data_IF_586641944987
#
_entry.id   IF_586641944987
#
_cell.length_a   1.000
_cell.length_b   1.000
_cell.length_c   1.000
_cell.angle_alpha   90.00
_cell.angle_beta   90.00
_cell.angle_gamma   90.00
#
_symmetry.space_group_name_H-M   'P 1'
#
loop_
_entity.id
_entity.type
_entity.pdbx_description
1 polymer ?
#
# COMPACT_ATOMS: atom_id res chain seq x y z
N UNK A 1 -41.51 1.24 27.04
CA UNK A 1 -40.01 1.23 27.87
C UNK A 1 -39.33 0.81 26.58
N UNK A 2 -38.97 1.68 25.43
CA UNK A 2 -38.67 1.40 24.27
C UNK A 2 -36.77 0.92 24.18
N UNK A 3 -36.37 -0.16 23.80
CA UNK A 3 -35.29 -0.39 23.48
C UNK A 3 -34.57 0.51 22.48
N UNK A 4 -33.29 1.13 23.47
CA UNK A 4 -32.26 1.99 22.65
C UNK A 4 -32.25 1.76 20.88
N UNK A 5 -32.16 2.66 20.02
CA UNK A 5 -31.99 1.80 18.51
C UNK A 5 -30.12 1.64 18.84
N UNK A 6 -29.76 0.51 17.92
CA UNK A 6 -28.50 0.26 18.05
C UNK A 6 -27.71 1.57 17.54
N UNK A 7 -26.31 1.74 18.02
CA UNK A 7 -25.52 2.59 17.64
C UNK A 7 -25.32 2.74 16.70
N UNK A 8 -25.55 3.86 15.62
CA UNK A 8 -25.45 3.58 14.04
C UNK A 8 -24.21 2.80 13.90
N UNK A 9 -23.81 2.05 13.60
CA UNK A 9 -22.81 1.30 12.90
C UNK A 9 -21.71 2.45 12.20
N UNK A 10 -20.55 2.72 12.50
CA UNK A 10 -19.69 4.13 12.59
C UNK A 10 -19.53 3.88 11.36
N UNK A 11 -20.50 5.80 11.04
CA UNK A 11 -20.37 6.07 9.31
C UNK A 11 -18.83 5.25 8.59
N UNK A 12 -19.70 4.95 7.31
CA UNK A 12 -18.54 3.94 6.45
C UNK A 12 -17.27 4.72 5.86
N UNK A 13 -17.14 6.08 5.94
CA UNK A 13 -16.58 6.91 5.51
C UNK A 13 -15.20 7.10 6.78
N UNK A 14 -15.83 6.95 8.10
CA UNK A 14 -15.33 7.09 9.33
C UNK A 14 -14.08 5.74 9.18
N UNK A 15 -15.25 4.84 8.92
CA UNK A 15 -14.32 3.02 9.01
C UNK A 15 -13.37 3.47 8.13
N UNK A 16 -13.39 3.75 6.90
CA UNK A 16 -12.29 3.92 5.42
C UNK A 16 -11.09 4.67 5.71
N UNK A 17 -11.14 5.97 6.87
CA UNK A 17 -10.41 6.64 7.17
C UNK A 17 -9.81 6.54 7.83
N UNK A 18 -10.39 5.82 9.14
CA UNK A 18 -9.68 5.09 10.45
C UNK A 18 -8.57 4.04 9.62
N UNK A 19 -9.29 3.28 8.37
CA UNK A 19 -8.33 1.85 7.82
C UNK A 19 -6.99 2.84 7.01
N UNK A 20 -7.43 3.97 5.89
CA UNK A 20 -6.34 4.54 5.92
C UNK A 20 -5.19 5.22 6.46
N UNK A 21 -5.79 5.93 7.94
CA UNK A 21 -4.74 6.40 9.06
C UNK A 21 -3.82 5.53 9.03
N UNK A 22 -4.52 4.06 9.70
CA UNK A 22 -3.72 2.76 9.69
C UNK A 22 -2.84 2.11 9.18
N UNK A 23 -3.17 2.12 7.69
CA UNK A 23 -1.83 1.67 6.95
C UNK A 23 -0.89 2.94 6.30
N UNK A 24 -1.20 4.37 6.59
CA UNK A 24 -0.04 5.55 6.65
C UNK A 24 0.88 5.13 7.37
N UNK A 25 0.16 4.91 9.04
CA UNK A 25 1.12 4.49 10.43
C UNK A 25 1.65 3.87 9.96
N UNK A 26 1.66 2.35 9.49
CA UNK A 26 2.69 0.80 9.38
C UNK A 26 3.48 1.42 8.23
N UNK A 27 2.96 2.07 7.09
CA UNK A 27 3.74 2.50 5.62
C UNK A 27 5.00 3.44 6.43
N UNK A 28 4.91 4.21 7.34
CA UNK A 28 5.35 5.28 8.03
C UNK A 28 6.51 3.80 8.74
N UNK A 29 6.27 4.02 10.03
CA UNK A 29 7.03 2.95 10.60
C UNK A 29 8.26 2.07 10.07
N UNK A 30 7.52 1.00 8.83
CA UNK A 30 8.40 -0.19 7.72
C UNK A 30 8.92 1.00 6.73
N UNK A 31 9.07 2.40 6.69
CA UNK A 31 9.82 2.87 6.06
C UNK A 31 11.31 3.74 6.70
N UNK A 32 10.80 3.58 8.16
CA UNK A 32 11.65 4.26 9.00
C UNK A 32 13.05 2.94 9.50
N UNK A 33 12.33 1.54 9.68
CA UNK A 33 12.80 0.19 9.61
C UNK A 33 13.75 0.23 8.39
N UNK A 34 13.54 0.07 7.22
CA UNK A 34 13.74 0.10 5.85
C UNK A 34 14.73 1.21 5.89
N UNK A 35 14.91 2.24 6.10
CA UNK A 35 15.98 2.85 6.13
C UNK A 35 17.33 2.98 6.80
N UNK A 36 16.45 2.38 8.02
CA UNK A 36 18.11 1.63 8.90
C UNK A 36 19.05 0.86 8.46
N UNK A 37 18.48 -0.07 7.09
CA UNK A 37 19.06 -1.27 7.07
C UNK A 37 20.77 -0.81 6.36
N UNK A 38 21.70 -2.16 6.10
CA UNK A 38 22.46 -1.43 5.19
C UNK A 38 22.57 -1.23 3.87
N UNK A 39 23.45 0.01 3.33
CA UNK A 39 23.02 -0.23 1.84
C UNK A 39 22.85 -1.01 0.49
N UNK A 40 23.80 -2.15 0.89
CA UNK A 40 23.26 -3.30 0.63
C UNK A 40 22.65 -4.18 0.44
N UNK A 41 21.94 -4.13 1.84
CA UNK A 41 20.45 -5.18 2.02
C UNK A 41 19.01 -4.10 1.67
N UNK A 42 19.77 -2.58 1.14
CA UNK A 42 18.11 -2.23 0.45
C UNK A 42 18.61 -2.27 -0.71
N UNK A 43 19.58 -2.21 -1.79
CA UNK A 43 19.50 -2.65 -2.81
C UNK A 43 18.32 -3.79 -3.34
N UNK A 44 18.92 -4.55 -2.78
CA UNK A 44 18.25 -6.12 -3.23
C UNK A 44 16.16 -5.80 -3.01
N UNK A 45 16.42 -4.77 -1.74
CA UNK A 45 14.69 -4.93 -1.35
C UNK A 45 14.27 -3.49 -2.57
N UNK A 46 14.77 -2.63 -3.28
CA UNK A 46 14.47 -1.90 -4.03
C UNK A 46 14.59 -2.32 -5.30
N UNK A 47 15.30 -3.39 -5.28
CA UNK A 47 14.67 -4.65 -6.90
C UNK A 47 13.51 -5.40 -6.46
N UNK A 48 13.00 -5.81 -5.72
CA UNK A 48 12.33 -6.78 -5.27
C UNK A 48 10.96 -5.68 -5.19
N UNK A 49 11.36 -4.81 -5.09
CA UNK A 49 9.33 -3.71 -4.56
C UNK A 49 9.55 -3.34 -6.14
N UNK A 50 10.41 -3.48 -7.05
CA UNK A 50 10.12 -2.99 -8.30
C UNK A 50 9.50 -4.15 -9.06
N UNK A 51 10.22 -5.09 -8.83
CA UNK A 51 9.72 -6.51 -9.42
C UNK A 51 8.04 -6.61 -8.79
N UNK A 52 7.62 -6.11 -7.91
CA UNK A 52 6.30 -6.36 -7.81
C UNK A 52 5.14 -5.10 -7.48
N UNK A 53 5.55 -4.25 -8.19
CA UNK A 53 5.59 -2.66 -8.76
C UNK A 53 4.42 -3.17 -10.22
N UNK A 54 4.95 -4.27 -10.81
CA UNK A 54 4.45 -4.02 -12.25
C UNK A 54 3.14 -4.86 -11.96
N UNK A 55 1.78 -4.43 -12.59
CA UNK A 55 0.73 -6.28 -12.78
C UNK A 55 1.16 -6.22 -13.58
N UNK A 56 1.62 -8.04 -13.45
CA UNK A 56 1.68 -9.07 -14.62
C UNK A 56 0.25 -9.28 -15.38
N UNK A 57 0.64 -8.30 -16.19
CA UNK A 57 -0.51 -7.71 -17.56
C UNK A 57 -0.89 -9.09 -18.40
N UNK A 58 -1.98 -9.51 -17.65
CA UNK A 58 -2.31 -11.08 -18.14
C UNK A 58 -3.66 -11.18 -19.37
N UNK A 59 -3.43 -10.56 -20.08
CA UNK A 59 -3.86 -9.77 -21.02
C UNK A 59 -6.00 -9.12 -20.99
N UNK A 60 -5.25 -8.02 -20.87
CA UNK A 60 -6.37 -7.40 -20.76
C UNK A 60 -7.36 -7.09 -21.79
N UNK A 61 -8.32 -8.02 -22.11
CA UNK A 61 -9.10 -7.94 -22.97
C UNK A 61 -10.05 -6.72 -23.26
N UNK A 62 -10.26 -5.74 -24.34
CA UNK A 62 -10.71 -4.84 -24.14
C UNK A 62 -12.78 -4.54 -24.18
N UNK A 63 -13.06 -4.99 -23.13
CA UNK A 63 -14.35 -5.66 -23.14
C UNK A 63 -14.43 -6.37 -21.61
N UNK A 64 -13.67 -6.76 -20.80
CA UNK A 64 -13.61 -7.33 -19.78
C UNK A 64 -13.93 -6.29 -18.32
N UNK A 65 -14.80 -6.17 -17.74
CA UNK A 65 -15.32 -5.56 -16.32
C UNK A 65 -13.92 -6.18 -15.51
N UNK A 66 -12.99 -5.26 -15.01
CA UNK A 66 -12.20 -5.40 -13.69
C UNK A 66 -12.60 -6.21 -12.66
N UNK A 67 -12.29 -7.31 -12.83
CA UNK A 67 -12.69 -8.47 -11.48
C UNK A 67 -12.69 -7.85 -10.45
N UNK A 68 -13.20 -7.96 -9.29
CA UNK A 68 -12.81 -7.35 -7.68
C UNK A 68 -11.25 -7.50 -7.43
N UNK A 69 -11.02 -8.89 -8.11
CA UNK A 69 -9.30 -9.39 -7.72
C UNK A 69 -7.97 -8.29 -8.66
N UNK A 70 -8.96 -7.77 -9.75
CA UNK A 70 -7.60 -7.03 -10.33
C UNK A 70 -7.74 -5.53 -9.71
N UNK A 71 -8.83 -4.64 -8.95
CA UNK A 71 -8.44 -3.59 -8.37
C UNK A 71 -8.22 -4.08 -6.67
N UNK A 72 -7.44 -4.93 -6.01
CA UNK A 72 -6.60 -4.96 -5.34
C UNK A 72 -5.68 -5.44 -5.65
N UNK A 73 -5.07 -6.03 -6.77
CA UNK A 73 -3.50 -6.44 -7.14
C UNK A 73 -3.29 -4.85 -7.69
N UNK A 74 -3.95 -4.28 -8.47
CA UNK A 74 -3.58 -2.52 -8.95
C UNK A 74 -3.40 -1.49 -7.51
N UNK A 75 -3.91 -1.67 -6.40
CA UNK A 75 -3.93 -1.24 -5.19
C UNK A 75 -2.62 -1.71 -4.09
N UNK A 76 -2.26 -3.41 -4.17
CA UNK A 76 -0.90 -3.85 -3.90
C UNK A 76 0.55 -3.40 -4.94
N UNK A 77 0.08 -2.99 -6.08
CA UNK A 77 1.23 -2.93 -7.20
C UNK A 77 1.19 -1.00 -6.89
N UNK A 78 0.64 -0.59 -6.63
CA UNK A 78 0.31 0.98 -6.39
C UNK A 78 1.28 1.11 -5.20
N UNK A 79 0.97 0.33 -4.15
CA UNK A 79 1.45 0.34 -3.01
C UNK A 79 3.04 0.19 -2.69
N UNK A 80 3.64 -0.60 -3.91
CA UNK A 80 4.75 -1.28 -3.65
C UNK A 80 5.61 -0.30 -4.44
N UNK A 81 4.61 0.73 -5.47
CA UNK A 81 6.03 1.75 -6.06
C UNK A 81 6.19 2.56 -5.31
N UNK A 82 5.18 2.95 -4.35
CA UNK A 82 5.18 4.01 -3.28
C UNK A 82 6.12 4.07 -2.51
N UNK A 83 6.26 2.98 -1.76
CA UNK A 83 7.32 2.14 -0.91
C UNK A 83 8.70 2.42 -1.69
N UNK A 84 8.55 2.16 -2.70
CA UNK A 84 10.01 2.12 -3.91
C UNK A 84 10.47 3.19 -3.40
N UNK A 85 10.00 4.22 -3.68
CA UNK A 85 10.18 6.17 -4.42
C UNK A 85 10.89 6.38 -2.82
N UNK A 86 9.67 6.13 -2.66
CA UNK A 86 10.06 6.79 -0.64
C UNK A 86 11.44 6.29 -0.23
N UNK A 87 12.21 5.00 -0.68
CA UNK A 87 13.37 4.20 -0.03
C UNK A 87 14.39 4.78 -0.75
N UNK A 88 14.08 4.75 -2.19
CA UNK A 88 15.03 5.95 -3.37
C UNK A 88 15.48 7.14 -2.51
N UNK A 89 14.15 7.97 -2.23
CA UNK A 89 14.96 9.37 -2.01
C UNK A 89 15.19 9.23 -0.20
N UNK A 90 15.49 8.19 0.24
CA UNK A 90 16.18 8.06 1.81
C UNK A 90 17.58 7.84 1.42
N UNK A 91 17.88 6.87 0.64
CA UNK A 91 19.26 7.06 0.22
C UNK A 91 19.57 8.14 -0.37
N UNK A 92 19.21 8.87 -1.37
CA UNK A 92 19.85 9.83 -1.57
C UNK A 92 20.33 10.63 -0.53
N UNK A 93 19.63 10.75 0.44
CA UNK A 93 19.73 11.73 1.99
C UNK A 93 21.01 11.14 2.46
N UNK A 94 21.35 10.03 2.48
CA UNK A 94 21.85 9.20 3.28
C UNK A 94 23.31 9.07 3.01
N UNK A 95 23.72 8.89 1.51
CA UNK A 95 24.56 9.55 0.75
C UNK A 95 25.64 10.53 0.73
#
# INVERSE_FOLDING_TARGET
MTDPLPDPLPDTAARIAALEGRLIAQRRILMRLLGGLPAESRAGLLDWLEERAVLRDGQEDPGAVPAEGAALELALADEMRLMRQELARHDDRSG
#
